data_IF_235151560970
#
_entry.id   IF_235151560970
#
_cell.length_a   1.000
_cell.length_b   1.000
_cell.length_c   1.000
_cell.angle_alpha   90.00
_cell.angle_beta   90.00
_cell.angle_gamma   90.00
#
_symmetry.space_group_name_H-M   'P 1'
#
loop_
_entity.id
_entity.type
_entity.pdbx_description
1 polymer ?
#
# COMPACT_ATOMS: atom_id res chain seq x y z
N UNK A 1 -8.38 -35.84 -16.10
CA UNK A 1 -7.60 -34.12 -15.98
C UNK A 1 -8.35 -33.50 -16.39
N UNK A 2 -8.59 -32.26 -15.44
CA UNK A 2 -9.46 -31.23 -15.97
C UNK A 2 -9.37 -30.72 -16.94
N UNK A 3 -10.06 -30.85 -18.30
CA UNK A 3 -10.01 -29.44 -19.16
C UNK A 3 -10.39 -28.53 -18.25
N UNK A 4 -10.03 -27.26 -18.50
CA UNK A 4 -10.11 -26.13 -18.47
C UNK A 4 -10.97 -25.70 -19.42
N UNK A 5 -12.41 -24.83 -19.60
CA UNK A 5 -12.92 -24.30 -21.13
C UNK A 5 -12.22 -22.76 -21.60
N UNK A 6 -11.49 -23.22 -22.48
CA UNK A 6 -11.12 -22.16 -23.06
C UNK A 6 -12.15 -20.67 -22.82
N UNK A 7 -11.48 -19.43 -22.84
CA UNK A 7 -12.23 -18.88 -23.06
C UNK A 7 -11.68 -17.85 -24.53
N UNK A 8 -12.56 -17.68 -25.28
CA UNK A 8 -12.53 -16.38 -26.42
C UNK A 8 -11.77 -15.26 -25.91
N UNK A 9 -10.45 -15.55 -26.45
CA UNK A 9 -10.15 -14.21 -27.14
C UNK A 9 -10.98 -12.91 -27.80
N UNK A 10 -10.76 -11.77 -26.83
CA UNK A 10 -11.38 -10.57 -27.40
C UNK A 10 -10.22 -9.90 -28.20
N UNK A 11 -10.50 -9.75 -29.66
CA UNK A 11 -9.87 -9.90 -31.12
C UNK A 11 -9.62 -8.11 -30.33
N UNK A 12 -8.47 -7.49 -30.19
CA UNK A 12 -8.24 -6.39 -31.11
C UNK A 12 -6.59 -6.47 -31.02
N UNK A 13 -6.20 -6.59 -31.41
CA UNK A 13 -4.51 -5.79 -32.01
C UNK A 13 -4.37 -4.45 -31.98
N UNK A 14 -3.31 -3.68 -31.13
CA UNK A 14 -3.10 -2.19 -31.37
C UNK A 14 -2.14 -2.03 -32.07
N UNK A 15 -1.85 -1.50 -33.19
CA UNK A 15 -0.69 -1.09 -33.88
C UNK A 15 0.03 0.16 -33.29
N UNK A 16 1.30 -0.04 -33.33
CA UNK A 16 2.46 0.48 -32.93
C UNK A 16 2.40 1.92 -33.16
N UNK A 17 2.44 3.12 -32.99
CA UNK A 17 2.86 4.77 -33.26
C UNK A 17 3.95 5.06 -32.07
N UNK A 18 4.99 5.52 -32.32
CA UNK A 18 6.10 5.83 -31.29
C UNK A 18 5.62 7.85 -30.97
N UNK A 19 6.12 7.92 -29.64
CA UNK A 19 7.22 9.17 -29.29
C UNK A 19 6.99 9.91 -28.88
N UNK A 20 7.16 10.90 -28.34
CA UNK A 20 8.13 11.82 -28.39
C UNK A 20 7.89 13.13 -26.87
N UNK A 21 9.09 13.43 -26.06
CA UNK A 21 9.52 14.34 -25.13
C UNK A 21 8.85 14.78 -24.50
N UNK A 22 8.90 15.27 -22.84
CA UNK A 22 10.12 15.40 -22.10
C UNK A 22 9.49 17.21 -21.43
N UNK A 23 9.76 17.69 -20.37
CA UNK A 23 10.33 18.21 -19.27
C UNK A 23 9.62 18.33 -18.16
N UNK A 24 11.17 17.72 -17.29
CA UNK A 24 10.84 17.95 -15.67
C UNK A 24 11.00 19.71 -15.02
N UNK A 25 10.59 20.30 -13.93
CA UNK A 25 10.72 21.18 -13.27
C UNK A 25 11.98 21.12 -12.56
N UNK A 26 12.51 22.75 -12.54
CA UNK A 26 13.60 22.95 -11.77
C UNK A 26 13.18 22.85 -9.91
N UNK A 27 14.18 22.30 -8.83
CA UNK A 27 14.08 22.32 -7.42
C UNK A 27 14.04 23.80 -7.03
N UNK A 28 13.05 24.06 -6.07
CA UNK A 28 12.91 25.31 -5.00
C UNK A 28 13.67 24.44 -3.69
N UNK A 29 15.17 25.49 -3.68
CA UNK A 29 15.86 26.06 -1.81
C UNK A 29 14.73 26.14 -1.22
N UNK A 30 14.57 26.28 0.44
CA UNK A 30 13.86 27.02 1.22
C UNK A 30 15.36 28.13 1.72
N UNK A 31 15.27 29.09 2.15
CA UNK A 31 16.10 29.97 2.83
C UNK A 31 15.95 29.11 4.37
N UNK A 32 17.69 29.31 5.14
CA UNK A 32 18.10 29.46 6.49
C UNK A 32 17.73 30.43 7.21
N UNK A 33 17.60 30.74 8.32
CA UNK A 33 18.08 31.25 9.63
C UNK A 33 16.41 31.63 10.66
N UNK A 34 16.93 31.65 11.67
CA UNK A 34 17.81 31.71 12.78
C UNK A 34 17.25 30.96 14.18
N UNK A 35 17.90 30.57 15.08
CA UNK A 35 19.12 31.66 16.28
C UNK A 35 17.97 31.81 17.57
N UNK A 36 18.70 31.31 18.37
CA UNK A 36 18.61 32.09 20.17
C UNK A 36 17.59 31.53 20.97
N UNK A 37 18.06 30.86 21.86
CA UNK A 37 18.59 30.88 23.15
C UNK A 37 18.13 31.98 24.14
N UNK A 38 17.30 31.08 25.58
CA UNK A 38 16.99 32.09 26.68
C UNK A 38 17.42 30.61 27.68
N UNK A 39 18.03 30.94 28.42
CA UNK A 39 18.43 30.28 30.02
C UNK A 39 17.94 31.45 30.52
N UNK A 40 17.04 30.52 31.86
CA UNK A 40 16.97 31.59 33.31
C UNK A 40 16.87 29.67 33.99
N UNK A 41 17.04 28.91 35.35
CA UNK A 41 17.50 29.20 36.41
C UNK A 41 16.76 30.53 37.48
N UNK A 42 16.27 29.13 39.08
CA UNK A 42 15.97 29.48 39.92
C UNK A 42 15.85 28.32 40.64
N UNK A 43 16.59 27.96 41.57
CA UNK A 43 16.02 27.94 43.04
C UNK A 43 15.41 27.49 43.99
N UNK A 44 15.68 26.45 44.49
CA UNK A 44 16.14 26.21 45.83
C UNK A 44 14.94 25.92 47.11
N UNK A 45 15.51 24.86 47.55
CA UNK A 45 14.88 24.71 49.48
C UNK A 45 13.42 23.76 49.07
N UNK A 46 13.58 22.46 50.17
CA UNK A 46 14.38 22.02 51.49
C UNK A 46 13.44 22.05 52.58
N UNK A 47 13.14 20.85 52.48
CA UNK A 47 12.14 20.42 53.92
C UNK A 47 12.50 18.75 54.18
N UNK A 48 12.36 18.60 55.51
CA UNK A 48 12.77 17.34 55.94
C UNK A 48 12.05 15.93 55.85
N UNK A 49 12.35 15.00 56.64
CA UNK A 49 12.04 13.64 56.81
C UNK A 49 10.69 13.90 57.25
N UNK A 50 9.88 12.58 57.30
CA UNK A 50 9.11 11.80 58.33
C UNK A 50 8.54 10.70 57.57
N UNK A 51 8.84 9.79 58.25
CA UNK A 51 8.55 8.05 58.34
C UNK A 51 7.11 8.14 58.90
N UNK A 52 6.09 7.87 57.76
CA UNK A 52 4.42 6.95 58.50
C UNK A 52 4.17 6.10 58.02
N UNK A 53 4.92 5.11 57.95
CA UNK A 53 4.17 3.76 57.88
C UNK A 53 2.89 3.74 58.44
N UNK A 54 1.66 3.58 57.32
CA UNK A 54 0.94 2.29 58.12
C UNK A 54 0.31 1.82 56.47
N UNK A 55 -0.78 0.55 56.91
CA UNK A 55 -0.30 -0.48 56.00
C UNK A 55 -1.65 -0.93 55.08
N UNK A 56 -1.72 -1.64 53.88
CA UNK A 56 -2.62 -2.42 53.58
C UNK A 56 -3.75 -2.17 52.67
N UNK A 57 -3.67 -2.18 51.30
CA UNK A 57 -4.76 -2.97 50.70
C UNK A 57 -4.20 -2.53 49.20
N UNK A 58 -4.77 -3.49 48.51
CA UNK A 58 -4.86 -3.43 46.75
C UNK A 58 -3.62 -3.78 45.93
N UNK A 59 -3.27 -5.22 45.51
CA UNK A 59 -3.02 -5.35 44.15
C UNK A 59 -3.11 -4.20 43.05
N UNK A 60 -2.46 -3.39 42.64
CA UNK A 60 -2.67 -2.48 41.70
C UNK A 60 -2.49 -3.53 40.38
N UNK A 61 -3.44 -4.06 39.48
CA UNK A 61 -3.76 -4.79 38.51
C UNK A 61 -2.28 -4.05 37.39
N UNK A 62 -1.49 -4.92 36.99
CA UNK A 62 -0.59 -4.56 35.64
C UNK A 62 -1.59 -3.74 35.00
N UNK A 63 -1.40 -2.59 34.88
CA UNK A 63 -1.87 -1.86 33.74
C UNK A 63 -1.18 -2.35 32.47
N UNK A 64 -1.44 -3.24 31.84
CA UNK A 64 -0.97 -3.44 30.31
C UNK A 64 -1.54 -2.43 29.67
N UNK A 65 -0.92 -1.52 29.32
CA UNK A 65 -1.15 -0.72 28.32
C UNK A 65 -1.12 -1.35 26.91
N UNK A 66 -1.91 -1.65 26.84
CA UNK A 66 -2.64 -2.17 25.48
C UNK A 66 -1.83 -1.45 23.91
N UNK A 67 -0.67 -1.50 23.86
CA UNK A 67 0.12 -0.86 22.64
C UNK A 67 -0.76 -1.09 21.85
N UNK A 68 -2.14 -0.06 21.34
CA UNK A 68 -2.70 -0.49 19.76
C UNK A 68 -1.97 -0.34 18.80
N UNK A 69 -1.74 -1.17 18.45
CA UNK A 69 -0.80 -1.44 16.72
C UNK A 69 -1.18 -0.40 16.40
N UNK A 70 -0.84 1.07 15.80
CA UNK A 70 -0.87 2.22 14.74
C UNK A 70 -0.84 1.77 13.64
N UNK A 71 -0.23 0.34 13.24
CA UNK A 71 -0.15 -0.34 11.79
C UNK A 71 -1.01 -1.36 11.68
N UNK A 72 -1.08 -2.40 10.61
CA UNK A 72 -1.66 -3.46 10.66
C UNK A 72 -0.67 -3.79 9.39
N UNK A 73 -0.82 -5.63 9.40
CA UNK A 73 -0.16 -6.17 8.44
C UNK A 73 -0.71 -5.70 6.95
N UNK A 74 0.99 -5.37 6.10
CA UNK A 74 0.31 -4.97 4.76
C UNK A 74 1.08 -5.69 3.51
N UNK A 75 0.41 -5.31 2.70
CA UNK A 75 0.84 -5.89 1.05
C UNK A 75 0.90 -5.36 0.33
N UNK A 76 2.12 -5.79 -0.55
CA UNK A 76 2.41 -5.11 -2.16
C UNK A 76 1.48 -6.32 -3.29
N UNK A 77 0.76 -5.89 -4.21
CA UNK A 77 -0.07 -6.71 -4.81
C UNK A 77 0.26 -6.47 -6.52
N UNK A 78 0.56 -6.98 -6.69
CA UNK A 78 0.70 -6.91 -8.33
C UNK A 78 -0.74 -7.55 -9.37
N UNK A 79 -0.76 -6.82 -9.90
CA UNK A 79 -2.04 -7.62 -10.85
C UNK A 79 -1.16 -6.45 -12.54
N UNK A 80 -1.26 -7.49 -13.41
CA UNK A 80 -1.46 -6.95 -14.69
C UNK A 80 -2.23 -6.94 -15.18
N UNK A 81 -2.52 -5.92 -16.22
CA UNK A 81 -3.90 -5.40 -17.38
C UNK A 81 -3.35 -5.02 -18.69
N UNK A 82 -4.30 -5.47 -20.13
CA UNK A 82 -4.06 -5.36 -21.14
C UNK A 82 -3.51 -4.07 -21.50
N UNK A 83 -4.21 -3.50 -20.98
CA UNK A 83 -3.77 -1.82 -21.29
C UNK A 83 -4.03 -0.57 -20.53
N UNK A 84 -3.44 0.51 -20.67
CA UNK A 84 -3.62 1.75 -19.99
C UNK A 84 -5.07 2.53 -19.37
N UNK A 85 -6.07 1.99 -20.33
CA UNK A 85 -7.66 1.95 -20.04
C UNK A 85 -7.87 1.39 -18.54
N UNK A 86 -7.78 0.44 -19.01
CA UNK A 86 -8.19 -1.36 -18.23
C UNK A 86 -7.61 -0.93 -16.70
N UNK A 87 -6.27 -0.75 -16.79
CA UNK A 87 -5.49 -0.18 -15.50
C UNK A 87 -6.03 1.00 -14.76
N UNK A 88 -6.16 2.21 -15.19
CA UNK A 88 -6.71 3.47 -14.84
C UNK A 88 -8.02 3.32 -14.18
N UNK A 89 -9.02 2.31 -15.00
CA UNK A 89 -10.25 1.97 -14.36
C UNK A 89 -10.27 1.42 -13.57
N UNK A 90 -9.90 0.46 -13.33
CA UNK A 90 -9.45 -0.57 -12.24
C UNK A 90 -8.99 -0.20 -10.84
N UNK A 91 -7.99 0.36 -11.21
CA UNK A 91 -6.91 1.47 -10.01
C UNK A 91 -7.91 2.57 -9.46
N UNK A 92 -8.81 2.82 -10.28
CA UNK A 92 -9.81 4.15 -9.38
C UNK A 92 -10.56 3.39 -9.26
N UNK A 93 -11.53 2.53 -9.08
CA UNK A 93 -12.49 1.05 -8.87
C UNK A 93 -12.20 0.86 -7.44
N UNK A 94 -10.81 0.26 -7.29
CA UNK A 94 -9.79 -0.25 -6.25
C UNK A 94 -9.86 1.06 -5.42
N UNK A 95 -9.68 2.34 -5.44
CA UNK A 95 -9.31 3.06 -4.56
C UNK A 95 -10.20 3.68 -4.17
N UNK A 96 -11.65 3.73 -4.65
CA UNK A 96 -12.93 4.25 -4.05
C UNK A 96 -13.74 2.93 -3.75
N UNK A 97 -13.37 2.12 -3.59
CA UNK A 97 -13.42 1.15 -2.45
C UNK A 97 -13.06 0.92 -1.62
N UNK A 98 -12.01 1.58 -1.74
CA UNK A 98 -11.52 1.98 -0.23
C UNK A 98 -10.37 -0.12 -0.05
N UNK A 99 -10.16 -0.85 -1.13
CA UNK A 99 -9.66 -1.74 -0.78
C UNK A 99 -8.13 -1.73 -1.28
N UNK A 100 -7.46 -0.78 -1.71
CA UNK A 100 -6.21 -0.70 -0.95
C UNK A 100 -6.08 0.99 -0.64
N UNK A 101 -4.70 1.58 -0.29
CA UNK A 101 -4.29 2.73 0.19
C UNK A 101 -3.99 3.59 -1.45
N UNK A 102 -2.67 2.98 -1.62
CA UNK A 102 -2.35 3.16 -3.66
C UNK A 102 -2.30 2.44 -4.58
N UNK A 103 -2.40 2.84 -5.85
CA UNK A 103 -2.14 2.28 -6.71
C UNK A 103 -0.77 2.79 -7.62
N UNK A 104 0.14 2.11 -7.99
CA UNK A 104 1.53 2.74 -9.29
C UNK A 104 0.91 2.00 -10.34
N UNK A 105 0.98 2.31 -11.17
CA UNK A 105 0.77 1.97 -12.83
C UNK A 105 1.70 1.77 -13.69
N UNK A 106 2.97 1.27 -13.76
CA UNK A 106 3.87 0.78 -14.88
C UNK A 106 3.55 0.20 -16.30
N UNK A 107 3.67 1.36 -17.12
CA UNK A 107 3.67 1.57 -18.65
C UNK A 107 4.42 0.10 -18.98
N UNK A 108 3.44 -0.12 -20.00
CA UNK A 108 4.96 -0.61 -21.26
C UNK A 108 5.66 -1.85 -21.20
N UNK A 109 5.00 -2.94 -20.20
CA UNK A 109 5.85 -3.86 -19.91
C UNK A 109 5.43 -5.29 -21.04
N UNK A 110 6.08 -5.90 -20.85
CA UNK A 110 5.70 -6.87 -21.89
C UNK A 110 6.16 -8.30 -21.43
N UNK A 111 4.84 -9.18 -21.53
CA UNK A 111 5.09 -10.39 -20.47
C UNK A 111 4.92 -11.43 -21.68
N UNK A 112 5.86 -12.44 -21.18
CA UNK A 112 6.44 -13.21 -21.93
C UNK A 112 5.74 -14.70 -21.05
N UNK A 113 4.84 -15.48 -22.06
CA UNK A 113 4.43 -16.85 -20.80
C UNK A 113 4.22 -18.31 -21.96
N UNK A 114 4.04 -18.94 -21.55
CA UNK A 114 3.79 -20.43 -22.62
C UNK A 114 1.98 -20.56 -22.39
N UNK A 115 1.42 -20.83 -23.56
CA UNK A 115 -0.23 -20.73 -24.20
C UNK A 115 -0.42 -21.40 -25.00
N UNK A 116 -1.51 -22.39 -25.27
CA UNK A 116 -1.18 -23.31 -26.18
C UNK A 116 -0.95 -23.80 -27.11
N UNK A 117 0.75 -24.57 -26.81
CA UNK A 117 1.42 -25.13 -27.16
C UNK A 117 2.63 -23.51 -27.16
N UNK A 118 2.33 -22.94 -27.09
CA UNK A 118 3.47 -21.93 -27.86
C UNK A 118 3.84 -20.68 -26.58
N UNK A 119 5.50 -19.82 -27.07
CA UNK A 119 5.40 -19.12 -26.26
C UNK A 119 4.38 -17.74 -26.68
N UNK A 120 4.12 -17.34 -26.03
CA UNK A 120 2.92 -16.24 -26.17
C UNK A 120 4.02 -14.52 -25.63
N UNK A 121 2.95 -13.51 -26.09
CA UNK A 121 4.10 -12.29 -26.10
C UNK A 121 3.22 -11.35 -26.14
N UNK A 122 2.36 -10.44 -24.83
CA UNK A 122 1.86 -9.77 -24.96
C UNK A 122 2.05 -7.98 -24.00
N UNK A 123 1.81 -7.06 -24.52
CA UNK A 123 1.89 -6.15 -23.89
C UNK A 123 0.98 -5.24 -23.05
N UNK A 124 1.63 -5.22 -21.82
CA UNK A 124 0.80 -5.19 -20.76
C UNK A 124 0.95 -3.75 -20.12
N UNK A 125 0.18 -3.47 -18.91
CA UNK A 125 0.42 -2.39 -18.00
C UNK A 125 0.31 -3.19 -16.38
N UNK A 126 1.59 -3.12 -15.61
CA UNK A 126 1.78 -3.41 -14.08
C UNK A 126 0.94 -2.63 -13.39
N UNK A 127 0.14 -3.29 -11.91
CA UNK A 127 -0.45 -2.32 -11.31
C UNK A 127 0.19 -3.01 -9.81
N UNK A 128 0.68 -2.18 -9.38
CA UNK A 128 1.55 -2.19 -8.04
C UNK A 128 1.04 -1.46 -6.78
N UNK A 129 -0.10 -2.31 -6.19
CA UNK A 129 -1.35 -2.16 -4.91
C UNK A 129 -0.54 -2.32 -3.83
N UNK A 130 -1.16 -1.33 -2.99
CA UNK A 130 -0.65 -1.35 -1.24
C UNK A 130 -1.33 -1.23 -0.60
N UNK A 131 -1.78 -2.69 0.15
CA UNK A 131 -2.97 -2.81 0.90
C UNK A 131 -2.99 -3.36 2.04
N UNK A 132 -3.89 -3.80 2.81
CA UNK A 132 -3.85 -4.72 4.54
C UNK A 132 -4.00 -5.95 3.81
N UNK A 133 -3.57 -6.75 4.33
CA UNK A 133 -3.31 -8.01 3.91
C UNK A 133 -4.84 -8.63 4.25
N UNK A 134 -5.54 -8.34 5.24
CA UNK A 134 -6.85 -8.59 5.28
C UNK A 134 -7.93 -8.62 4.42
N UNK A 135 -7.27 -7.75 3.49
CA UNK A 135 -8.33 -7.39 2.24
C UNK A 135 -7.65 -8.03 1.39
N UNK A 136 -7.05 -8.72 0.62
CA UNK A 136 -6.51 -9.39 -0.44
C UNK A 136 -7.46 -10.25 -0.72
N UNK A 137 -9.06 -11.36 -0.20
CA UNK A 137 -9.55 -11.80 -1.00
C UNK A 137 -10.54 -11.05 -1.95
N UNK A 138 -10.98 -9.61 -0.55
CA UNK A 138 -11.76 -8.30 -1.24
C UNK A 138 -11.39 -8.15 -2.67
N UNK A 139 -10.02 -7.70 -2.40
CA UNK A 139 -9.06 -6.66 -3.67
C UNK A 139 -9.14 -7.35 -4.99
N UNK A 140 -8.78 -9.46 -4.71
CA UNK A 140 -8.69 -10.40 -5.44
C UNK A 140 -10.55 -10.50 -6.58
N UNK A 141 -11.38 -11.08 -5.62
CA UNK A 141 -12.62 -10.83 -5.94
C UNK A 141 -13.10 -9.32 -7.15
N UNK A 142 -12.69 -8.87 -6.45
CA UNK A 142 -12.90 -7.18 -7.45
C UNK A 142 -11.99 -7.03 -8.53
N UNK A 143 -10.98 -7.44 -8.52
CA UNK A 143 -10.41 -7.23 -9.41
C UNK A 143 -10.74 -8.59 -10.92
N UNK A 144 -11.08 -9.65 -10.48
CA UNK A 144 -11.85 -11.12 -11.31
C UNK A 144 -13.34 -10.34 -11.98
N UNK A 145 -13.82 -9.46 -10.96
CA UNK A 145 -15.36 -8.76 -11.90
C UNK A 145 -15.23 -8.13 -12.70
N UNK A 146 -14.23 -6.82 -12.52
CA UNK A 146 -13.38 -5.72 -13.29
C UNK A 146 -12.37 -5.90 -14.16
N UNK A 147 -12.20 -7.35 -14.25
CA UNK A 147 -10.76 -7.95 -15.36
C UNK A 147 -11.49 -8.43 -16.87
N UNK A 148 -10.44 -8.03 -17.96
CA UNK A 148 -11.10 -8.56 -19.14
C UNK A 148 -10.52 -10.43 -19.18
N UNK A 149 -9.69 -10.57 -18.29
CA UNK A 149 -9.03 -12.06 -18.48
C UNK A 149 -9.90 -12.97 -17.46
N UNK A 150 -10.31 -14.36 -17.70
CA UNK A 150 -10.78 -15.27 -16.61
C UNK A 150 -9.91 -15.33 -15.57
N UNK A 151 -8.59 -15.63 -15.89
CA UNK A 151 -7.61 -16.09 -14.86
C UNK A 151 -6.48 -14.95 -14.81
N UNK A 152 -6.79 -13.89 -13.99
CA UNK A 152 -6.02 -12.42 -13.93
C UNK A 152 -5.63 -12.42 -12.84
N UNK A 153 -3.70 -12.16 -13.41
CA UNK A 153 -2.48 -12.25 -12.00
C UNK A 153 -2.78 -11.34 -11.01
N UNK A 154 -3.20 -11.74 -10.13
CA UNK A 154 -3.26 -11.08 -8.64
C UNK A 154 -2.06 -12.20 -7.55
N UNK A 155 -0.74 -11.61 -7.46
CA UNK A 155 -0.05 -11.71 -6.52
C UNK A 155 0.30 -11.00 -5.30
N UNK A 156 0.83 -11.48 -4.40
CA UNK A 156 1.17 -10.71 -3.24
C UNK A 156 2.12 -11.21 -2.39
N UNK A 157 2.85 -9.61 -1.67
CA UNK A 157 4.17 -9.58 -1.22
C UNK A 157 3.45 -9.04 -0.30
N UNK A 158 4.92 -9.73 1.23
CA UNK A 158 4.34 -9.04 2.54
C UNK A 158 5.58 -7.94 2.79
N UNK A 159 4.44 -6.50 3.26
CA UNK A 159 5.55 -5.48 3.42
C UNK A 159 6.38 -5.81 5.18
N UNK A 160 7.20 -5.97 5.35
CA UNK A 160 8.12 -6.24 6.53
C UNK A 160 8.44 -4.85 7.39
N UNK A 161 8.39 -3.80 6.76
CA UNK A 161 8.62 -2.50 7.61
C UNK A 161 8.52 -1.34 6.45
N UNK A 162 8.98 0.36 7.28
CA UNK A 162 9.07 1.28 6.11
C UNK A 162 8.33 2.34 6.96
N UNK A 163 8.28 3.25 6.29
CA UNK A 163 8.37 4.27 6.90
C UNK A 163 6.86 4.63 7.82
N UNK A 164 7.09 4.76 9.45
CA UNK A 164 5.48 4.26 9.87
C UNK A 164 4.47 4.96 9.75
N UNK A 165 4.84 6.15 9.32
CA UNK A 165 3.43 7.30 9.08
C UNK A 165 3.06 7.34 7.76
N UNK A 166 3.64 6.42 6.87
CA UNK A 166 3.06 5.74 5.53
C UNK A 166 2.23 4.80 5.90
N UNK A 167 2.59 3.78 6.61
CA UNK A 167 1.76 2.28 7.28
C UNK A 167 0.71 2.69 8.10
N UNK A 168 0.59 3.33 8.62
CA UNK A 168 -0.66 4.17 9.53
C UNK A 168 -1.48 4.75 8.50
N UNK A 169 -0.83 5.73 7.70
CA UNK A 169 -1.66 6.37 6.40
C UNK A 169 -2.54 5.39 5.35
N UNK A 170 -1.70 4.15 5.16
CA UNK A 170 -2.41 2.95 4.56
C UNK A 170 -3.75 2.30 5.62
N UNK A 171 -3.48 2.08 6.67
CA UNK A 171 -4.11 1.52 7.31
C UNK A 171 -5.26 2.50 7.48
N UNK A 172 -5.72 3.82 7.76
CA UNK A 172 -6.39 4.77 7.72
C UNK A 172 -6.90 5.16 6.66
N UNK A 173 -6.26 4.88 5.25
CA UNK A 173 -7.21 5.07 3.59
C UNK A 173 -7.38 3.61 3.32
N UNK A 174 -7.75 2.92 3.89
CA UNK A 174 -8.40 1.75 3.52
C UNK A 174 -9.41 1.09 4.71
N UNK A 175 -10.16 0.27 4.22
CA UNK A 175 -11.37 -0.14 5.52
C UNK A 175 -11.04 -1.11 5.66
N UNK A 176 -12.15 -1.32 6.78
CA UNK A 176 -11.52 -2.67 7.66
C UNK A 176 -12.61 -3.59 6.58
N UNK A 177 -11.99 -5.18 7.05
CA UNK A 177 -12.53 -6.62 5.99
C UNK A 177 -14.09 -6.60 6.16
#
# INVERSE_FOLDING_TARGET
>A
MPLFPAPLRALFSPTIAASSTSALPPPRRPPLAGALLFLSLGAVAGCALSTRRVPFLRAISSARMESTSTTVPSIVVYVTVPNREAGKKLSASIISEKLAACVNIVPGIESVYWWEGKVQTDAEELLIIKTRESLLNALTEHVKANHEYDVPEVIALPISGGNLKYLEWLKDSTREK
#
